data_IF_635184925467
#
_entry.id   IF_635184925467
#
_cell.length_a   1.000
_cell.length_b   1.000
_cell.length_c   1.000
_cell.angle_alpha   90.00
_cell.angle_beta   90.00
_cell.angle_gamma   90.00
#
_symmetry.space_group_name_H-M   'P 1'
#
loop_
_entity.id
_entity.type
_entity.pdbx_description
1 polymer ?
#
# COMPACT_ATOMS: atom_id res chain seq x y z
N UNK A 1 -21.53 -0.43 -6.62
CA UNK A 1 -20.45 -0.21 -6.59
C UNK A 1 -19.94 -1.00 -6.78
N UNK A 2 -18.53 -1.08 -7.50
CA UNK A 2 -18.25 -2.24 -8.11
C UNK A 2 -16.98 -2.92 -6.82
N UNK A 3 -16.88 -4.33 -7.10
CA UNK A 3 -15.97 -4.99 -5.85
C UNK A 3 -14.60 -4.05 -6.03
N UNK A 4 -14.01 -4.13 -7.13
CA UNK A 4 -13.00 -3.38 -8.01
C UNK A 4 -12.60 -1.54 -6.83
N UNK A 5 -13.70 -0.91 -6.86
CA UNK A 5 -13.95 0.29 -6.41
C UNK A 5 -13.57 -0.37 -4.89
N UNK A 6 -14.15 -1.07 -4.14
CA UNK A 6 -13.71 -1.47 -2.46
C UNK A 6 -12.53 -1.66 -2.69
N UNK A 7 -11.84 -2.45 -3.31
CA UNK A 7 -11.04 -2.57 -2.85
C UNK A 7 -9.62 -1.58 -3.18
N UNK A 8 -9.75 -0.80 -4.02
CA UNK A 8 -9.26 0.77 -4.82
C UNK A 8 -9.08 1.61 -3.54
N UNK A 9 -10.55 1.57 -2.88
CA UNK A 9 -10.84 2.62 -1.91
C UNK A 9 -9.91 1.80 -0.27
N UNK A 10 -9.32 0.15 -0.08
CA UNK A 10 -9.23 0.05 0.75
C UNK A 10 -7.12 0.40 0.78
N UNK A 11 -6.99 0.64 -0.63
CA UNK A 11 -5.89 1.07 -1.21
C UNK A 11 -5.50 2.50 -0.95
N UNK A 12 -6.07 3.44 -0.97
CA UNK A 12 -6.68 4.82 -0.53
C UNK A 12 -6.37 5.06 0.52
N UNK A 13 -7.44 4.32 1.12
CA UNK A 13 -7.15 4.35 2.86
C UNK A 13 -5.86 4.19 3.40
N UNK A 14 -5.15 2.90 2.99
CA UNK A 14 -3.87 2.81 3.31
C UNK A 14 -2.47 4.06 3.10
N UNK A 15 -2.78 4.52 1.62
CA UNK A 15 -2.08 5.44 1.27
C UNK A 15 -2.74 6.81 1.94
N UNK A 16 -3.47 6.88 2.56
CA UNK A 16 -3.64 8.52 3.53
C UNK A 16 -3.08 7.93 4.65
N UNK A 17 -3.26 6.76 5.39
CA UNK A 17 -3.11 6.57 6.39
C UNK A 17 -1.34 6.66 6.46
N UNK A 18 -0.92 6.29 5.55
CA UNK A 18 0.72 6.30 5.47
C UNK A 18 1.11 7.91 5.00
N UNK A 19 0.96 8.36 4.63
CA UNK A 19 0.55 9.73 4.18
C UNK A 19 0.90 11.02 5.21
N UNK A 20 -0.45 10.66 6.41
CA UNK A 20 0.02 11.07 7.34
C UNK A 20 0.68 10.85 8.83
N UNK A 21 1.36 9.25 8.54
CA UNK A 21 2.43 8.99 9.67
C UNK A 21 3.65 9.87 9.01
N UNK A 22 3.77 10.12 7.35
CA UNK A 22 4.52 10.68 7.02
C UNK A 22 5.01 11.86 7.93
N UNK A 23 3.70 13.14 7.66
CA UNK A 23 3.21 14.05 7.45
C UNK A 23 3.78 14.92 9.17
N UNK A 24 2.64 14.23 9.64
CA UNK A 24 2.27 14.90 10.83
C UNK A 24 3.08 13.57 12.54
N UNK A 25 3.58 12.36 12.03
CA UNK A 25 4.59 11.69 13.11
C UNK A 25 5.29 11.01 12.30
N UNK A 26 6.02 11.69 11.85
CA UNK A 26 7.34 10.70 10.74
C UNK A 26 8.24 10.53 11.69
N UNK A 27 9.03 11.26 12.69
CA UNK A 27 10.03 10.97 13.94
C UNK A 27 9.75 10.13 14.55
N UNK A 28 9.20 9.69 15.24
CA UNK A 28 8.05 8.73 16.05
C UNK A 28 7.96 7.60 15.65
N UNK A 29 7.52 7.55 14.07
CA UNK A 29 7.01 6.17 13.67
C UNK A 29 8.60 5.83 12.92
N UNK A 30 9.57 6.77 12.29
CA UNK A 30 10.52 6.21 11.91
C UNK A 30 11.47 6.14 12.97
N UNK A 31 11.48 6.40 14.14
CA UNK A 31 12.77 6.01 15.23
C UNK A 31 11.80 4.58 15.80
N UNK A 32 10.92 3.76 15.31
CA UNK A 32 10.26 2.69 15.17
C UNK A 32 10.94 1.43 14.37
N UNK A 33 11.75 2.31 13.20
CA UNK A 33 12.01 1.32 12.01
C UNK A 33 13.37 1.05 12.11
N UNK A 34 13.72 -0.09 11.14
CA UNK A 34 15.27 -0.25 10.94
C UNK A 34 15.82 0.39 10.18
N UNK A 35 15.48 1.45 9.53
CA UNK A 35 16.36 2.90 9.01
C UNK A 35 16.24 4.18 9.10
N UNK A 36 15.70 4.55 11.11
CA UNK A 36 15.53 5.27 11.84
C UNK A 36 14.92 6.33 10.61
N UNK A 37 14.88 7.74 11.46
CA UNK A 37 14.54 9.17 11.15
C UNK A 37 15.21 10.05 9.41
N UNK A 38 14.81 10.22 8.77
CA UNK A 38 15.19 10.96 7.42
C UNK A 38 14.21 11.49 6.69
N UNK A 39 14.05 13.27 7.47
CA UNK A 39 13.25 14.10 6.42
C UNK A 39 12.69 13.79 5.18
N UNK A 40 13.96 14.22 4.35
CA UNK A 40 14.05 13.75 2.96
C UNK A 40 12.65 12.57 2.64
N UNK A 41 13.67 11.47 3.17
CA UNK A 41 12.79 10.15 2.89
C UNK A 41 11.21 10.25 3.02
N UNK A 42 11.09 10.65 4.32
CA UNK A 42 9.43 10.61 5.18
C UNK A 42 9.15 11.74 4.18
N UNK A 43 9.23 12.68 3.59
CA UNK A 43 8.76 13.99 3.21
C UNK A 43 8.22 13.32 1.20
N UNK A 44 9.15 12.27 0.88
CA UNK A 44 9.29 11.98 -0.77
C UNK A 44 8.16 10.27 -0.36
N UNK A 45 7.92 9.85 0.84
CA UNK A 45 7.26 8.86 0.74
C UNK A 45 5.70 9.47 1.19
N UNK A 46 5.28 10.44 1.71
CA UNK A 46 4.09 11.24 1.86
C UNK A 46 3.72 11.40 0.39
N UNK A 47 4.59 12.44 -0.28
CA UNK A 47 4.50 13.06 -1.93
C UNK A 47 4.19 11.75 -2.63
N UNK A 48 4.20 10.47 -2.72
CA UNK A 48 4.51 9.63 -3.36
C UNK A 48 2.86 8.95 -3.16
N UNK A 49 2.68 8.48 -1.82
CA UNK A 49 1.08 8.28 -1.36
C UNK A 49 0.61 9.45 -2.18
N UNK A 50 0.54 10.36 -2.05
CA UNK A 50 -0.23 11.87 -2.41
C UNK A 50 -0.48 11.63 -3.91
N UNK A 51 0.29 11.42 -4.25
CA UNK A 51 0.61 11.15 -5.72
C UNK A 51 -0.59 10.29 -6.55
N UNK A 52 -0.34 9.04 -5.71
CA UNK A 52 -0.89 7.67 -5.90
C UNK A 52 -2.53 8.12 -5.74
N UNK A 53 -2.92 8.32 -4.60
CA UNK A 53 -4.14 8.95 -4.45
C UNK A 53 -5.15 10.17 -5.50
N UNK A 54 -3.93 10.89 -6.07
CA UNK A 54 -4.49 11.84 -6.51
C UNK A 54 -4.68 11.39 -8.48
N UNK A 55 -4.16 10.46 -8.77
CA UNK A 55 -4.00 9.52 -10.04
C UNK A 55 -5.67 8.66 -9.68
N UNK A 56 -5.62 8.24 -8.58
CA UNK A 56 -6.83 7.64 -8.36
C UNK A 56 -8.53 7.86 -8.26
N UNK A 57 -8.35 9.38 -7.59
CA UNK A 57 -9.37 10.20 -7.50
C UNK A 57 -9.43 10.62 -8.87
N UNK A 58 -8.89 10.72 -9.80
CA UNK A 58 -8.65 11.40 -11.13
C UNK A 58 -9.43 10.51 -11.74
N UNK A 59 -9.37 8.91 -12.02
CA UNK A 59 -9.48 7.86 -12.65
C UNK A 59 -11.36 7.29 -12.07
N UNK A 60 -11.29 7.58 -11.12
CA UNK A 60 -12.77 7.08 -10.41
C UNK A 60 -13.38 8.55 -10.89
N UNK A 61 -13.47 9.92 -10.94
CA UNK A 61 -13.59 10.71 -11.48
C UNK A 61 -14.53 10.88 -12.53
N UNK A 62 -13.45 10.29 -13.76
CA UNK A 62 -13.59 10.16 -15.20
C UNK A 62 -14.40 8.69 -15.77
N UNK A 63 -15.01 7.92 -14.39
CA UNK A 63 -15.32 7.00 -14.94
C UNK A 63 -14.72 5.57 -15.28
N UNK A 64 -13.77 5.33 -15.26
CA UNK A 64 -12.85 4.62 -16.17
C UNK A 64 -12.74 3.29 -15.19
N UNK A 65 -12.84 1.96 -15.74
CA UNK A 65 -12.72 1.01 -15.01
C UNK A 65 -11.37 0.68 -13.93
N UNK A 66 -10.87 0.34 -13.08
CA UNK A 66 -9.69 0.40 -12.15
C UNK A 66 -9.12 -1.00 -12.06
N UNK A 67 -9.70 -1.92 -12.68
CA UNK A 67 -9.27 -2.96 -13.16
C UNK A 67 -7.47 -3.24 -12.99
N UNK A 68 -7.74 -2.30 -14.24
CA UNK A 68 -6.32 -2.76 -14.87
C UNK A 68 -5.07 -1.69 -13.87
N UNK A 69 -5.14 -1.18 -13.15
CA UNK A 69 -4.46 -0.71 -11.99
C UNK A 69 -4.34 -1.34 -10.75
N UNK A 70 -4.85 -2.95 -10.56
CA UNK A 70 -4.77 -3.63 -9.44
C UNK A 70 -3.97 -4.14 -9.04
N UNK A 71 -3.01 -4.85 -10.64
CA UNK A 71 -1.81 -5.53 -10.35
C UNK A 71 -0.42 -4.66 -10.17
N UNK A 72 -0.62 -3.43 -10.31
CA UNK A 72 0.19 -2.49 -10.12
C UNK A 72 0.45 -1.84 -8.32
N UNK A 73 -0.31 -1.68 -8.36
CA UNK A 73 -0.80 -1.78 -6.34
C UNK A 73 -0.44 -3.03 -6.28
N UNK A 74 -1.07 -4.17 -6.18
CA UNK A 74 -0.54 -5.32 -5.87
C UNK A 74 1.02 -5.89 -5.32
N UNK A 75 1.47 -5.67 -6.86
CA UNK A 75 3.13 -5.80 -7.26
C UNK A 75 3.64 -4.56 -6.29
N UNK A 76 3.13 -3.43 -5.91
CA UNK A 76 4.16 -2.59 -5.28
C UNK A 76 3.91 -2.89 -4.14
N UNK A 77 2.79 -2.78 -3.61
CA UNK A 77 2.59 -3.57 -2.03
C UNK A 77 3.18 -4.58 -1.75
N UNK A 78 3.40 -5.48 -2.01
CA UNK A 78 4.26 -6.88 -2.37
C UNK A 78 5.42 -6.04 -2.02
N UNK A 79 6.00 -5.89 -3.03
CA UNK A 79 7.05 -5.48 -2.91
C UNK A 79 7.79 -4.18 -1.37
N UNK A 80 6.90 -3.52 -1.07
CA UNK A 80 7.35 -2.72 0.03
C UNK A 80 7.02 -3.92 1.00
N UNK A 81 6.13 -4.52 1.34
CA UNK A 81 6.00 -5.44 2.66
C UNK A 81 7.22 -6.91 2.35
N UNK A 82 7.44 -7.36 1.30
CA UNK A 82 9.17 -7.93 1.44
C UNK A 82 10.32 -6.65 2.12
N UNK A 83 10.26 -5.65 1.63
CA UNK A 83 11.44 -4.77 1.67
C UNK A 83 11.23 -4.83 3.85
N UNK A 84 10.17 -4.57 4.12
CA UNK A 84 9.96 -4.29 5.50
C UNK A 84 10.26 -5.87 6.21
N UNK A 85 9.74 -6.80 5.65
CA UNK A 85 10.02 -8.19 5.62
C UNK A 85 11.73 -8.09 6.49
N UNK A 86 12.41 -8.14 5.19
CA UNK A 86 13.68 -8.27 4.88
C UNK A 86 14.27 -7.16 6.29
N UNK A 87 14.30 -5.79 6.65
CA UNK A 87 14.64 -5.28 7.50
C UNK A 87 14.55 -6.08 8.66
N UNK A 88 13.09 -6.65 8.70
CA UNK A 88 12.88 -7.83 10.09
C UNK A 88 14.01 -8.85 10.26
N UNK A 89 14.58 -9.31 9.22
CA UNK A 89 15.52 -10.38 9.70
C UNK A 89 16.58 -9.94 10.55
N UNK A 90 16.99 -8.09 10.55
CA UNK A 90 17.89 -7.98 11.02
C UNK A 90 17.06 -7.22 12.40
N UNK A 91 16.37 -6.88 12.54
CA UNK A 91 15.88 -6.28 13.47
C UNK A 91 14.58 -6.28 14.00
N UNK A 92 14.26 -7.91 14.25
CA UNK A 92 12.57 -8.10 14.68
C UNK A 92 12.22 -7.38 15.89
N UNK A 93 12.99 -6.59 16.72
CA UNK A 93 12.18 -5.85 17.07
C UNK A 93 11.61 -4.19 17.01
N UNK A 94 11.58 -4.07 15.54
CA UNK A 94 11.35 -2.82 14.61
C UNK A 94 9.32 -3.06 14.34
N UNK A 95 9.06 -2.31 15.26
CA UNK A 95 7.65 -1.97 15.63
C UNK A 95 6.88 -1.51 14.04
N UNK A 96 7.80 -0.33 13.27
CA UNK A 96 7.24 -0.03 12.48
C UNK A 96 7.07 -0.57 10.69
N UNK A 97 8.32 -1.46 10.87
CA UNK A 97 8.34 -2.86 9.87
C UNK A 97 7.60 -3.48 10.01
N UNK A 98 7.00 -4.01 11.16
CA UNK A 98 5.86 -5.19 11.33
C UNK A 98 4.81 -4.32 10.74
N UNK A 99 4.34 -3.39 10.89
CA UNK A 99 3.18 -3.00 10.54
C UNK A 99 3.43 -2.23 8.95
N UNK A 100 4.39 -1.99 8.25
CA UNK A 100 4.32 -2.30 7.00
C UNK A 100 4.41 -3.48 6.14
N UNK A 101 4.98 -4.73 7.06
CA UNK A 101 4.82 -6.01 6.49
C UNK A 101 2.99 -6.49 6.66
N UNK A 102 2.45 -6.08 7.56
CA UNK A 102 1.03 -6.92 7.96
C UNK A 102 0.08 -5.96 6.83
N UNK A 103 0.27 -4.47 6.60
CA UNK A 103 -0.45 -3.34 6.32
C UNK A 103 -0.49 -3.77 4.54
N UNK A 104 0.50 -4.08 3.98
CA UNK A 104 0.97 -4.43 2.27
C UNK A 104 0.88 -5.89 2.41
N UNK A 105 1.10 -7.18 3.13
CA UNK A 105 0.51 -8.50 2.83
C UNK A 105 -0.80 -8.55 3.30
N UNK A 106 -1.52 -7.85 4.00
CA UNK A 106 -3.07 -7.83 4.08
C UNK A 106 -4.04 -7.51 3.29
N UNK A 107 -3.37 -6.05 2.27
CA UNK A 107 -4.04 -5.70 1.03
C UNK A 107 -4.07 -6.29 -0.11
N UNK A 108 -2.56 -6.80 -0.37
CA UNK A 108 -2.17 -7.97 -1.20
C UNK A 108 -3.14 -9.07 -1.45
N UNK A 109 -3.03 -9.64 -0.47
CA UNK A 109 -3.92 -10.78 -0.12
C UNK A 109 -5.38 -10.62 -0.16
N UNK A 110 -6.00 -9.66 0.14
CA UNK A 110 -7.60 -9.24 -0.18
C UNK A 110 -7.69 -9.45 -1.53
N UNK A 111 -7.04 -8.66 -2.37
CA UNK A 111 -6.78 -8.84 -3.73
C UNK A 111 -6.88 -9.74 -4.23
N UNK A 112 -5.84 -10.44 -3.85
CA UNK A 112 -5.42 -11.62 -5.00
C UNK A 112 -6.84 -12.90 -4.31
N UNK A 113 -7.20 -13.05 -3.16
CA UNK A 113 -8.34 -14.23 -2.91
C UNK A 113 -9.59 -13.42 -3.77
N UNK A 114 -10.29 -11.85 -3.23
CA UNK A 114 -10.92 -11.58 -4.54
C UNK A 114 -10.95 -11.79 -6.17
N UNK A 115 -9.13 -11.85 -6.67
CA UNK A 115 -9.48 -12.09 -8.22
C UNK A 115 -9.26 -13.34 -8.48
N UNK A 116 -8.93 -14.41 -7.37
CA UNK A 116 -9.16 -16.00 -7.83
C UNK A 116 -10.62 -16.14 -7.49
N UNK A 117 -11.75 -15.45 -6.88
CA UNK A 117 -13.25 -15.63 -6.29
C UNK A 117 -13.65 -15.45 -7.77
N UNK A 118 -13.54 -14.17 -8.80
CA UNK A 118 -13.59 -13.84 -9.78
C UNK A 118 -13.61 -14.18 -10.84
N UNK A 119 -12.47 -15.47 -11.10
CA UNK A 119 -11.89 -16.11 -12.05
C UNK A 119 -12.65 -16.97 -12.24
N UNK A 120 -13.05 -16.91 -13.73
CA UNK A 120 -14.04 -17.62 -14.76
C UNK A 120 -12.89 -18.36 -15.55
N UNK A 121 -12.57 -19.54 -15.43
CA UNK A 121 -11.91 -20.18 -16.55
C UNK A 121 -12.78 -20.15 -17.41
N UNK A 122 -11.51 -20.04 -19.02
CA UNK A 122 -11.98 -19.98 -20.18
C UNK A 122 -12.15 -21.37 -20.51
N UNK A 123 -13.36 -22.26 -20.93
CA UNK A 123 -13.75 -23.57 -21.29
C UNK A 123 -12.94 -23.27 -22.75
N UNK A 124 -11.51 -24.18 -22.97
CA UNK A 124 -11.00 -24.21 -24.04
C UNK A 124 -12.24 -25.40 -25.05
#
# INVERSE_FOLDING_TARGET
MKTENIIVYLWMCGFIGSACIQLIFPEPFASYSTWDYNSGWQSELAIWNIGIISVLVALIRVGVTLSPVLPGLAFMSFLFGMNHLVALVGNPGACSDWAGVIANFAITGIYLIWRMSSYVPQRK
#
